data_IF_658200980895
#
_entry.id   IF_658200980895
#
_cell.length_a   1.000
_cell.length_b   1.000
_cell.length_c   1.000
_cell.angle_alpha   90.00
_cell.angle_beta   90.00
_cell.angle_gamma   90.00
#
_symmetry.space_group_name_H-M   'P 1'
#
loop_
_entity.id
_entity.type
_entity.pdbx_description
1 polymer ?
#
# COMPACT_ATOMS: atom_id res chain seq x y z
N UNK A 1 -31.66 -23.74 1.80
CA UNK A 1 -30.50 -23.59 2.50
C UNK A 1 -29.83 -21.89 2.93
N UNK A 2 -29.14 -22.09 3.71
CA UNK A 2 -28.26 -21.15 4.45
C UNK A 2 -27.23 -20.71 3.50
N UNK A 3 -27.81 -19.71 2.64
CA UNK A 3 -26.24 -18.72 2.01
C UNK A 3 -25.46 -18.14 3.00
N UNK A 4 -23.97 -18.75 3.00
CA UNK A 4 -22.77 -17.90 3.82
C UNK A 4 -23.23 -16.56 3.51
N UNK A 5 -22.78 -15.47 4.59
CA UNK A 5 -22.76 -14.16 4.66
C UNK A 5 -21.48 -14.06 4.20
N UNK A 6 -20.09 -14.52 4.66
CA UNK A 6 -19.23 -14.14 4.49
C UNK A 6 -18.43 -16.01 4.06
N UNK A 7 -17.50 -16.14 2.97
CA UNK A 7 -16.87 -16.63 2.96
C UNK A 7 -15.21 -16.67 2.66
N UNK A 8 -14.09 -17.12 3.02
CA UNK A 8 -12.90 -17.25 3.01
C UNK A 8 -12.21 -16.80 1.32
N UNK A 9 -11.97 -15.95 1.21
CA UNK A 9 -11.42 -15.92 -0.17
C UNK A 9 -10.42 -16.65 -0.58
N UNK A 10 -10.04 -17.38 -1.63
CA UNK A 10 -9.18 -18.37 -2.36
C UNK A 10 -8.11 -18.17 -3.16
N UNK A 11 -8.39 -16.30 -2.88
CA UNK A 11 -6.90 -15.28 -2.57
C UNK A 11 -6.02 -15.32 -1.37
N UNK A 12 -6.31 -16.17 -0.42
CA UNK A 12 -5.78 -15.78 1.12
C UNK A 12 -5.56 -17.26 0.96
N UNK A 13 -4.05 -17.48 1.19
CA UNK A 13 -4.16 -18.84 2.50
C UNK A 13 -4.44 -18.73 3.74
N UNK A 14 -4.37 -20.27 3.88
CA UNK A 14 -5.12 -20.42 5.68
C UNK A 14 -4.45 -20.43 6.60
N UNK A 15 -3.05 -19.98 6.37
CA UNK A 15 -1.66 -19.39 7.16
C UNK A 15 -2.33 -18.85 8.29
N UNK A 16 -2.08 -18.60 9.67
CA UNK A 16 -2.41 -17.67 10.77
C UNK A 16 -1.22 -16.41 10.67
N UNK A 17 -1.80 -15.45 9.99
CA UNK A 17 -0.65 -14.04 9.85
C UNK A 17 0.25 -13.87 10.91
N UNK A 18 1.01 -13.63 11.20
CA UNK A 18 1.84 -13.10 12.24
C UNK A 18 2.10 -11.32 12.46
N UNK A 19 1.07 -10.54 11.87
CA UNK A 19 0.94 -9.13 12.25
C UNK A 19 0.61 -8.94 13.33
N UNK A 20 0.71 -7.42 14.15
CA UNK A 20 0.40 -7.29 14.89
C UNK A 20 -0.82 -7.07 15.80
N UNK A 21 -1.35 -7.34 16.37
CA UNK A 21 -2.85 -6.82 17.31
C UNK A 21 -3.35 -5.30 16.68
N UNK A 22 -4.35 -4.99 15.70
CA UNK A 22 -4.63 -3.74 15.49
C UNK A 22 -4.01 -3.36 13.79
N UNK A 23 -2.54 -4.15 13.68
CA UNK A 23 -2.20 -3.31 12.40
C UNK A 23 -2.96 -3.91 11.27
N UNK A 24 -2.63 -2.95 10.63
CA UNK A 24 -4.25 -3.32 9.07
C UNK A 24 -3.56 -4.07 7.89
N UNK A 25 -2.33 -4.29 8.10
CA UNK A 25 -1.54 -5.62 6.59
C UNK A 25 -2.71 -6.28 6.45
N UNK A 26 -3.19 -7.21 7.76
CA UNK A 26 -4.22 -8.52 7.10
C UNK A 26 -5.78 -7.68 6.49
N UNK A 27 -6.02 -6.70 6.44
CA UNK A 27 -7.27 -5.81 6.04
C UNK A 27 -6.82 -5.92 4.95
N UNK A 28 -5.83 -5.30 4.03
CA UNK A 28 -5.26 -4.84 2.86
C UNK A 28 -5.30 -5.60 1.85
N UNK A 29 -4.33 -7.37 2.43
CA UNK A 29 -4.02 -8.01 1.68
C UNK A 29 -5.78 -9.12 1.37
N UNK A 30 -6.18 -8.57 2.34
CA UNK A 30 -7.85 -9.59 2.11
C UNK A 30 -8.41 -8.45 1.01
N UNK A 31 -8.30 -7.57 0.68
CA UNK A 31 -9.00 -6.68 0.09
C UNK A 31 -8.12 -6.77 -1.62
N UNK A 32 -6.87 -6.50 -1.98
CA UNK A 32 -6.67 -6.88 -2.89
C UNK A 32 -6.77 -8.52 -3.33
N UNK A 33 -6.92 -9.58 -2.48
CA UNK A 33 -6.68 -10.90 -2.66
C UNK A 33 -8.25 -11.17 -3.33
N UNK A 34 -9.51 -10.92 -2.48
CA UNK A 34 -10.73 -10.96 -2.53
C UNK A 34 -11.27 -10.22 -3.95
N UNK A 35 -10.43 -9.16 -4.35
CA UNK A 35 -10.49 -8.33 -5.73
C UNK A 35 -10.50 -9.05 -6.82
N UNK A 36 -9.21 -9.60 -6.66
CA UNK A 36 -8.22 -10.79 -7.59
C UNK A 36 -9.68 -11.81 -7.83
N UNK A 37 -9.44 -12.31 -6.87
CA UNK A 37 -10.96 -13.92 -6.42
C UNK A 37 -11.98 -13.72 -7.19
N UNK A 38 -12.48 -11.99 -6.84
CA UNK A 38 -13.86 -11.33 -7.78
C UNK A 38 -13.58 -11.39 -9.59
N UNK A 39 -12.51 -10.80 -9.70
CA UNK A 39 -11.78 -10.51 -11.24
C UNK A 39 -11.58 -12.00 -11.91
N UNK A 40 -11.75 -13.08 -11.16
CA UNK A 40 -11.34 -14.98 -12.06
C UNK A 40 -9.86 -14.57 -12.44
N UNK A 41 -8.67 -13.56 -11.47
CA UNK A 41 -7.31 -13.11 -12.09
C UNK A 41 -6.24 -13.72 -11.31
N UNK A 42 -6.50 -14.84 -10.26
CA UNK A 42 -5.78 -15.19 -8.86
C UNK A 42 -4.61 -15.60 -9.95
N UNK A 43 -5.11 -16.44 -10.81
CA UNK A 43 -4.32 -17.45 -11.65
C UNK A 43 -3.45 -16.91 -12.75
N UNK A 44 -3.82 -15.45 -13.45
CA UNK A 44 -2.78 -14.57 -13.62
C UNK A 44 -2.29 -13.67 -13.17
N UNK A 45 -2.04 -13.33 -11.76
CA UNK A 45 -1.64 -12.47 -11.18
C UNK A 45 0.46 -12.89 -10.76
N UNK A 46 0.69 -11.72 -10.77
CA UNK A 46 1.95 -11.95 -10.17
C UNK A 46 2.66 -10.60 -9.10
N UNK A 47 2.84 -10.97 -8.06
CA UNK A 47 3.13 -9.82 -7.12
C UNK A 47 4.39 -9.82 -6.59
N UNK A 48 5.03 -8.89 -6.17
CA UNK A 48 6.45 -8.80 -6.13
C UNK A 48 6.55 -7.49 -4.66
N UNK A 49 7.28 -8.57 -4.14
CA UNK A 49 7.40 -8.44 -2.32
C UNK A 49 8.47 -7.43 -2.33
N UNK A 50 8.26 -6.78 -0.86
CA UNK A 50 9.17 -6.04 -1.34
C UNK A 50 10.10 -6.37 0.38
N UNK A 51 11.10 -5.61 1.24
CA UNK A 51 11.10 -5.91 2.90
C UNK A 51 10.76 -4.77 3.81
N UNK A 52 10.28 -5.78 4.62
CA UNK A 52 9.89 -5.12 5.91
C UNK A 52 8.47 -5.91 5.84
N UNK A 53 7.42 -5.44 7.16
CA UNK A 53 6.43 -6.08 7.18
C UNK A 53 5.91 -6.57 5.97
N UNK A 54 5.56 -5.87 5.31
CA UNK A 54 4.78 -6.64 3.87
C UNK A 54 5.87 -7.66 3.08
N UNK A 55 6.93 -8.06 3.56
CA UNK A 55 7.98 -9.27 2.75
C UNK A 55 7.09 -10.62 2.77
N UNK A 56 6.11 -10.44 4.21
CA UNK A 56 5.79 -12.05 4.44
C UNK A 56 4.58 -12.51 3.67
N UNK A 57 3.71 -11.12 2.88
CA UNK A 57 2.87 -11.11 1.71
C UNK A 57 2.86 -12.66 1.30
N UNK A 58 4.15 -13.26 0.39
CA UNK A 58 3.73 -14.59 -0.10
C UNK A 58 3.72 -15.50 0.62
N UNK A 59 3.52 -15.79 2.06
CA UNK A 59 2.57 -16.47 2.85
C UNK A 59 1.39 -16.43 3.08
N UNK A 60 0.38 -15.44 2.53
CA UNK A 60 -0.33 -14.75 3.24
C UNK A 60 -1.48 -15.16 1.67
N UNK A 61 -0.88 -14.64 0.31
CA UNK A 61 -1.30 -14.41 -0.74
C UNK A 61 -1.58 -15.54 -1.37
N UNK A 62 -2.26 -16.17 -1.64
CA UNK A 62 -2.33 -17.06 -2.67
C UNK A 62 -2.22 -16.84 -4.60
N UNK A 63 -1.24 -16.35 -4.57
CA UNK A 63 -0.36 -15.58 -5.99
C UNK A 63 0.40 -16.17 -6.20
N UNK A 64 1.26 -16.01 -7.07
CA UNK A 64 2.67 -16.09 -7.80
C UNK A 64 3.17 -15.04 -7.17
N UNK A 65 4.04 -14.85 -6.24
CA UNK A 65 4.82 -13.81 -5.70
C UNK A 65 6.72 -14.21 -6.19
N UNK A 66 6.83 -12.82 -6.76
CA UNK A 66 8.45 -12.72 -6.06
C UNK A 66 9.05 -11.58 -5.58
N UNK A 67 10.26 -12.22 -4.52
CA UNK A 67 10.91 -11.55 -3.63
C UNK A 67 11.90 -10.09 -4.18
N UNK A 68 11.91 -9.27 -3.48
CA UNK A 68 12.90 -8.13 -4.79
C UNK A 68 13.74 -7.73 -3.24
N UNK A 69 14.88 -7.41 -3.60
CA UNK A 69 15.59 -6.16 -2.77
C UNK A 69 15.02 -4.94 -2.34
N UNK A 70 15.43 -4.58 -0.60
CA UNK A 70 14.86 -3.46 0.08
C UNK A 70 14.64 -2.19 -1.44
N UNK A 71 13.50 -1.71 -1.80
CA UNK A 71 12.50 -0.54 -2.46
C UNK A 71 12.72 -0.72 -3.58
N UNK A 72 13.69 -2.02 -4.21
CA UNK A 72 13.24 -2.59 -5.54
C UNK A 72 12.37 -3.18 -6.51
N UNK A 73 10.94 -3.54 -5.45
CA UNK A 73 10.34 -3.76 -6.25
C UNK A 73 9.27 -3.68 -7.16
N UNK A 74 9.77 -1.92 -7.63
CA UNK A 74 9.08 -1.10 -8.66
C UNK A 74 9.89 -1.79 -10.07
N UNK A 75 11.16 -1.97 -9.79
CA UNK A 75 11.96 -2.17 -11.00
C UNK A 75 12.12 -3.56 -11.67
N UNK A 76 11.66 -4.53 -10.49
CA UNK A 76 11.36 -5.92 -10.70
C UNK A 76 10.12 -5.85 -11.07
N UNK A 77 9.23 -5.23 -10.70
CA UNK A 77 7.64 -5.24 -11.04
C UNK A 77 7.94 -5.00 -12.96
N UNK A 78 8.36 -4.02 -13.13
CA UNK A 78 8.56 -3.38 -14.72
C UNK A 78 9.03 -4.50 -15.58
N UNK A 79 10.67 -5.73 -15.22
CA UNK A 79 10.90 -6.21 -15.34
C UNK A 79 9.69 -7.25 -16.07
N UNK A 80 9.05 -7.93 -14.77
CA UNK A 80 7.80 -8.91 -14.70
C UNK A 80 6.81 -8.42 -15.21
N UNK A 81 6.83 -7.13 -15.81
CA UNK A 81 5.53 -6.82 -16.78
C UNK A 81 5.59 -6.61 -18.02
N UNK A 82 7.08 -6.74 -18.19
CA UNK A 82 7.34 -6.72 -19.90
C UNK A 82 8.07 -8.21 -20.54
N UNK A 83 7.94 -8.92 -19.57
CA UNK A 83 8.20 -10.42 -20.05
C UNK A 83 6.40 -11.28 -19.59
N UNK A 84 6.22 -10.56 -18.66
CA UNK A 84 4.42 -11.11 -18.54
C UNK A 84 3.44 -10.38 -19.01
N UNK A 85 3.10 -9.41 -20.24
CA UNK A 85 2.17 -8.65 -20.38
C UNK A 85 1.03 -8.62 -20.43
N UNK A 86 0.29 -9.47 -20.48
CA UNK A 86 -1.01 -9.67 -20.27
C UNK A 86 -1.62 -10.36 -19.10
N UNK A 87 -0.26 -10.53 -17.88
CA UNK A 87 -0.44 -10.91 -16.31
C UNK A 87 -0.47 -9.54 -15.59
N UNK A 88 -1.98 -9.73 -14.82
CA UNK A 88 -1.41 -8.49 -13.72
C UNK A 88 -0.60 -8.40 -12.46
N UNK A 89 0.26 -7.32 -12.66
CA UNK A 89 1.30 -7.53 -11.74
C UNK A 89 1.18 -6.32 -10.91
N UNK A 90 1.24 -6.54 -9.44
CA UNK A 90 1.78 -5.46 -8.22
C UNK A 90 2.81 -5.49 -7.62
N UNK A 91 3.19 -4.41 -6.76
CA UNK A 91 3.97 -4.49 -5.78
C UNK A 91 3.23 -3.89 -4.58
N UNK A 92 3.62 -4.58 -3.25
CA UNK A 92 2.68 -4.29 -2.18
C UNK A 92 3.91 -3.71 -0.86
N UNK A 93 4.33 -2.64 -0.97
CA UNK A 93 5.54 -2.20 -0.20
C UNK A 93 4.76 -1.33 0.74
N UNK A 94 5.59 -1.52 2.20
CA UNK A 94 5.74 -0.29 3.31
C UNK A 94 6.35 1.47 2.82
N UNK A 95 6.54 2.35 3.50
CA UNK A 95 6.61 3.59 3.79
C UNK A 95 8.07 3.63 3.43
N UNK A 96 8.65 2.86 4.31
CA UNK A 96 10.08 2.57 4.70
C UNK A 96 10.90 2.07 3.25
N UNK A 97 10.23 0.97 2.66
CA UNK A 97 10.63 0.57 1.66
C UNK A 97 10.39 1.22 0.28
N UNK A 98 8.93 1.85 -0.02
CA UNK A 98 8.88 2.75 -1.02
C UNK A 98 9.42 4.12 -1.27
N UNK A 99 8.89 5.10 0.26
CA UNK A 99 8.91 5.98 0.31
C UNK A 99 10.91 6.24 0.98
N UNK A 100 11.68 5.47 1.41
CA UNK A 100 12.82 5.92 1.44
C UNK A 100 14.11 5.45 0.05
N UNK A 101 14.59 4.21 0.42
CA UNK A 101 15.13 3.64 -0.11
C UNK A 101 14.91 3.46 -1.80
N UNK A 102 13.47 3.22 -1.90
CA UNK A 102 12.88 3.07 -2.85
C UNK A 102 12.71 4.28 -3.74
N UNK A 103 12.19 5.62 -3.41
CA UNK A 103 11.64 6.59 -3.81
C UNK A 103 12.41 6.94 -5.12
N UNK A 104 13.37 6.55 -6.22
CA UNK A 104 13.63 6.93 -7.19
C UNK A 104 12.91 5.72 -7.97
N UNK A 105 12.74 4.39 -7.62
CA UNK A 105 12.26 3.32 -8.65
C UNK A 105 10.85 3.45 -8.57
N UNK A 106 10.00 4.18 -7.72
CA UNK A 106 8.72 4.02 -7.63
C UNK A 106 8.60 5.62 -8.39
N UNK A 107 9.21 6.59 -8.65
CA UNK A 107 8.80 7.92 -9.03
C UNK A 107 9.69 7.55 -11.20
N UNK A 108 10.70 6.97 -10.97
CA UNK A 108 10.60 6.52 -12.45
C UNK A 108 9.72 4.91 -13.07
N UNK A 109 9.17 4.38 -12.19
CA UNK A 109 8.03 3.37 -12.76
C UNK A 109 7.24 4.37 -13.02
N UNK A 110 6.58 5.32 -12.35
CA UNK A 110 4.86 6.06 -12.76
C UNK A 110 5.51 6.64 -13.63
N UNK A 111 6.70 7.86 -14.00
CA UNK A 111 6.88 8.45 -14.81
C UNK A 111 7.26 7.80 -16.05
N UNK A 112 7.54 6.88 -16.52
CA UNK A 112 7.67 5.67 -17.53
C UNK A 112 6.11 5.76 -18.04
N UNK A 113 5.00 5.25 -16.93
CA UNK A 113 3.34 5.03 -17.38
C UNK A 113 3.83 3.45 -16.94
N UNK A 114 4.81 2.76 -16.15
CA UNK A 114 4.73 1.19 -16.70
C UNK A 114 3.88 0.28 -15.94
N UNK A 115 2.90 -0.84 -17.20
CA UNK A 115 1.59 -0.41 -16.50
C UNK A 115 1.38 -2.08 -15.66
N UNK A 116 1.65 -1.63 -14.08
CA UNK A 116 1.36 -2.43 -13.09
C UNK A 116 0.78 -1.24 -12.06
N UNK A 117 0.28 -1.88 -11.02
CA UNK A 117 -0.69 -1.46 -9.89
C UNK A 117 0.81 -1.24 -8.56
N UNK A 118 0.90 0.01 -7.95
CA UNK A 118 1.51 -0.39 -6.27
C UNK A 118 0.15 -0.16 -5.64
N UNK A 119 0.64 -1.16 -4.01
CA UNK A 119 -0.51 -0.83 -3.35
C UNK A 119 1.04 -0.60 -2.22
N UNK A 120 0.41 1.08 -1.81
CA UNK A 120 1.75 1.25 -0.44
C UNK A 120 0.89 1.21 0.77
N UNK A 121 1.58 0.68 1.88
CA UNK A 121 1.36 0.66 3.07
C UNK A 121 1.83 2.33 3.99
N UNK A 122 0.99 3.25 4.22
CA UNK A 122 1.80 4.38 5.23
C UNK A 122 1.33 4.29 6.56
N UNK A 123 1.69 3.75 7.41
CA UNK A 123 1.73 3.51 8.76
C UNK A 123 3.15 4.48 9.51
N UNK A 124 3.85 5.47 8.57
CA UNK A 124 4.22 6.52 9.10
C UNK A 124 5.10 6.08 10.24
N UNK A 125 6.24 4.72 10.28
CA UNK A 125 7.12 4.58 10.74
C UNK A 125 7.42 3.03 10.04
N UNK A 126 8.98 2.61 10.21
CA UNK A 126 9.53 1.31 9.74
C UNK A 126 8.88 0.55 10.73
N UNK A 127 8.41 -0.17 10.53
CA UNK A 127 7.52 -1.02 11.16
C UNK A 127 7.90 -2.45 11.80
N UNK A 128 9.14 -2.87 10.33
CA UNK A 128 9.63 -4.45 10.98
C UNK A 128 11.04 -4.24 11.88
N UNK A 129 11.71 -3.30 11.81
CA UNK A 129 13.15 -2.68 12.54
C UNK A 129 13.21 -2.44 13.87
N UNK A 130 11.43 -2.11 14.11
CA UNK A 130 11.44 -1.51 15.59
C UNK A 130 11.28 -0.15 15.89
N UNK A 131 10.91 0.28 14.85
CA UNK A 131 9.74 1.84 14.89
C UNK A 131 10.83 3.12 15.02
N UNK A 132 11.95 2.59 13.86
CA UNK A 132 12.64 4.05 13.25
C UNK A 132 11.71 4.82 12.62
N UNK A 133 12.15 6.27 12.65
CA UNK A 133 11.42 7.37 11.82
C UNK A 133 11.60 7.06 10.16
N UNK A 134 10.26 6.73 9.35
CA UNK A 134 10.44 6.69 7.93
C UNK A 134 9.92 8.39 7.48
N UNK A 135 10.45 8.38 6.49
CA UNK A 135 9.83 10.03 5.55
C UNK A 135 8.37 9.88 5.80
N UNK A 136 7.71 9.25 6.20
CA UNK A 136 6.44 9.85 5.88
C UNK A 136 6.02 10.08 7.61
N UNK A 137 6.77 9.90 8.48
CA UNK A 137 6.42 10.11 9.66
C UNK A 137 6.06 11.55 10.22
N UNK A 138 4.97 11.53 10.81
CA UNK A 138 4.61 12.96 11.10
C UNK A 138 5.79 13.89 12.06
N UNK A 139 5.51 15.20 11.85
CA UNK A 139 6.31 16.48 12.11
C UNK A 139 5.43 15.95 14.23
N UNK A 140 6.53 15.75 15.18
CA UNK A 140 5.98 15.55 16.56
C UNK A 140 6.05 14.24 16.87
N UNK A 141 6.01 13.47 15.87
CA UNK A 141 5.61 12.29 16.04
C UNK A 141 6.77 11.42 16.74
N UNK A 142 6.74 10.52 17.54
CA UNK A 142 7.90 9.77 18.54
C UNK A 142 8.26 8.43 17.41
N UNK A 143 9.55 8.40 17.37
CA UNK A 143 10.02 6.65 17.03
C UNK A 143 11.33 6.95 17.58
N UNK A 144 11.69 5.70 17.11
CA UNK A 144 13.00 4.80 18.15
C UNK A 144 14.51 5.70 17.55
N UNK A 145 13.99 6.21 16.44
CA UNK A 145 15.78 7.60 16.08
C UNK A 145 14.83 8.96 16.60
N UNK A 146 13.69 9.18 16.78
CA UNK A 146 13.67 10.39 17.09
C UNK A 146 12.68 10.75 18.51
N UNK A 147 13.18 10.65 19.84
CA UNK A 147 12.44 10.54 21.29
C UNK A 147 11.54 11.84 21.11
N UNK A 148 12.21 12.58 21.37
CA UNK A 148 11.53 14.17 21.06
C UNK A 148 10.35 13.93 20.31
N UNK A 149 10.13 13.05 19.48
CA UNK A 149 9.47 13.65 17.80
C UNK A 149 10.10 14.17 16.63
N UNK A 150 9.86 14.18 15.32
CA UNK A 150 10.00 14.37 14.39
C UNK A 150 10.57 15.93 14.11
N UNK A 151 11.35 16.65 13.87
CA UNK A 151 11.79 17.80 14.20
C UNK A 151 12.04 18.19 12.38
N UNK A 152 11.15 19.23 11.97
CA UNK A 152 11.35 20.22 10.33
C UNK A 152 12.73 20.26 10.00
N UNK A 153 13.34 21.05 11.10
CA UNK A 153 14.55 21.65 11.20
C UNK A 153 15.62 20.39 11.06
N UNK A 154 15.80 19.55 11.40
CA UNK A 154 16.71 18.26 11.42
C UNK A 154 16.39 17.42 10.49
N UNK A 155 15.07 16.98 10.21
CA UNK A 155 14.71 15.61 9.34
C UNK A 155 13.87 15.79 8.39
N UNK A 156 13.30 17.27 8.12
CA UNK A 156 12.41 17.72 6.84
C UNK A 156 11.35 17.46 7.18
N UNK A 157 10.31 17.28 5.94
CA UNK A 157 9.09 17.02 6.37
C UNK A 157 8.70 15.85 5.79
N UNK A 158 7.49 15.48 6.56
CA UNK A 158 6.99 14.06 6.12
C UNK A 158 6.56 14.15 4.29
N UNK A 159 6.95 12.79 3.72
CA UNK A 159 6.41 13.11 2.44
C UNK A 159 5.30 12.71 2.15
N UNK A 160 4.29 13.09 1.18
CA UNK A 160 3.17 13.04 0.83
C UNK A 160 3.08 12.58 -1.16
N UNK A 161 3.31 11.00 -0.79
CA UNK A 161 3.57 10.17 -2.10
C UNK A 161 2.63 9.87 -3.01
N UNK A 162 1.41 10.43 -2.97
CA UNK A 162 -0.02 10.19 -4.03
C UNK A 162 0.24 11.84 -4.29
N UNK A 163 0.32 13.11 -3.71
CA UNK A 163 0.41 14.18 -4.01
C UNK A 163 1.87 14.15 -5.29
N UNK A 164 3.00 13.38 -5.06
CA UNK A 164 4.20 13.51 -5.93
C UNK A 164 3.96 12.89 -7.09
N UNK A 165 3.27 11.75 -6.92
CA UNK A 165 3.39 10.90 -8.09
C UNK A 165 2.05 11.36 -9.10
N UNK A 166 1.25 12.10 -8.50
CA UNK A 166 -0.09 12.76 -9.41
C UNK A 166 0.63 13.94 -10.31
N UNK A 167 1.95 14.21 -10.23
CA UNK A 167 2.31 15.56 -10.55
C UNK A 167 2.88 14.67 -12.15
N UNK A 168 3.03 13.28 -11.94
CA UNK A 168 3.66 12.32 -13.26
C UNK A 168 2.50 12.25 -14.47
N UNK A 169 3.09 12.30 -15.87
CA UNK A 169 1.95 11.89 -16.41
C UNK A 169 1.74 10.37 -16.88
N UNK A 170 2.78 9.77 -16.30
CA UNK A 170 2.75 8.48 -17.02
C UNK A 170 2.01 7.62 -15.68
N UNK A 171 1.68 7.97 -14.66
CA UNK A 171 0.92 7.40 -13.42
C UNK A 171 -0.79 8.14 -13.81
N UNK A 172 -1.50 7.26 -14.16
CA UNK A 172 -3.35 7.55 -14.46
C UNK A 172 -3.83 7.27 -13.45
N UNK A 173 -3.84 6.89 -12.70
CA UNK A 173 -4.69 6.21 -11.32
C UNK A 173 -3.83 6.76 -9.79
N UNK A 174 -4.05 7.45 -9.26
CA UNK A 174 -3.54 7.66 -7.80
C UNK A 174 -5.08 7.81 -6.83
N UNK A 175 -4.77 7.17 -5.95
CA UNK A 175 -5.96 7.11 -4.75
C UNK A 175 -5.17 6.87 -3.05
N UNK A 176 -6.11 7.54 -2.24
CA UNK A 176 -5.68 7.83 -0.63
C UNK A 176 -6.65 7.04 -0.49
N UNK A 177 -6.58 5.83 0.53
CA UNK A 177 -7.91 6.10 1.59
C UNK A 177 -7.22 4.98 2.35
N UNK A 178 -8.19 4.73 3.62
CA UNK A 178 -7.54 4.19 4.92
C UNK A 178 -8.75 2.93 5.16
N UNK A 179 -7.92 2.26 6.39
CA UNK A 179 -8.25 1.04 6.73
C UNK A 179 -9.32 1.29 8.13
N UNK A 180 -9.45 2.06 8.61
CA UNK A 180 -9.86 2.65 10.17
C UNK A 180 -11.64 2.30 10.23
N UNK A 181 -12.32 2.28 9.12
CA UNK A 181 -13.80 2.38 9.40
C UNK A 181 -13.92 1.11 8.28
N UNK A 182 -15.41 0.61 8.38
CA UNK A 182 -16.46 -0.22 7.65
C UNK A 182 -16.30 0.73 6.36
N UNK A 183 -16.81 1.81 6.26
CA UNK A 183 -17.03 2.77 5.02
C UNK A 183 -15.64 2.82 4.32
N UNK A 184 -14.45 3.34 5.32
CA UNK A 184 -13.12 3.45 4.33
C UNK A 184 -12.62 2.14 4.17
N UNK A 185 -13.04 0.89 4.38
CA UNK A 185 -12.63 0.03 4.26
C UNK A 185 -13.43 -1.06 2.72
N UNK A 186 -14.66 -0.27 2.46
CA UNK A 186 -15.61 -0.34 1.08
C UNK A 186 -15.00 0.53 0.25
N UNK A 187 -14.53 1.88 0.56
CA UNK A 187 -13.76 2.51 0.02
C UNK A 187 -12.72 2.08 -0.76
N UNK A 188 -11.91 1.64 0.14
CA UNK A 188 -10.71 0.96 -0.20
C UNK A 188 -10.60 -0.47 -1.13
N UNK A 189 -11.64 -0.92 -0.84
CA UNK A 189 -11.86 -1.71 -1.90
C UNK A 189 -12.25 -1.62 -3.37
N UNK A 190 -13.13 -0.41 -3.18
CA UNK A 190 -13.27 -0.21 -5.04
C UNK A 190 -12.20 0.71 -5.18
N UNK A 191 -11.18 0.94 -4.44
CA UNK A 191 -9.83 1.73 -5.26
C UNK A 191 -8.88 0.91 -5.52
N UNK A 192 -8.73 -0.45 -4.91
CA UNK A 192 -8.34 -1.59 -5.29
C UNK A 192 -8.57 -1.82 -6.79
N UNK A 193 -9.77 -2.24 -6.59
CA UNK A 193 -10.88 -2.78 -7.96
C UNK A 193 -10.32 -1.67 -8.95
N UNK A 194 -10.71 -0.54 -8.94
CA UNK A 194 -10.28 0.51 -10.18
C UNK A 194 -8.62 0.54 -9.96
N UNK A 195 -7.71 0.39 -9.61
CA UNK A 195 -5.88 0.20 -9.88
C UNK A 195 -6.19 -0.66 -10.91
N UNK A 196 -6.04 -2.13 -10.38
CA UNK A 196 -6.36 -3.18 -11.25
C UNK A 196 -7.24 -2.64 -12.67
N UNK A 197 -8.49 -2.23 -12.75
CA UNK A 197 -9.05 -1.93 -14.00
C UNK A 197 -8.39 -1.09 -15.16
N UNK A 198 -7.70 -0.25 -14.20
CA UNK A 198 -6.76 0.79 -15.09
C UNK A 198 -5.48 -0.22 -15.84
N UNK A 199 -4.89 -0.84 -14.94
CA UNK A 199 -4.07 -2.04 -15.56
C UNK A 199 -4.47 -2.83 -16.74
N UNK A 200 -5.58 -3.81 -16.08
CA UNK A 200 -6.01 -4.40 -17.24
C UNK A 200 -6.63 -3.75 -18.64
N UNK A 201 -7.22 -2.69 -18.44
CA UNK A 201 -6.88 -1.60 -19.87
C UNK A 201 -6.12 -1.14 -20.42
N UNK A 202 -5.02 -1.39 -19.59
CA UNK A 202 -3.29 -1.09 -19.81
C UNK A 202 -3.33 0.15 -20.20
N UNK A 203 -4.16 1.20 -19.13
CA UNK A 203 -3.91 2.55 -19.84
C UNK A 203 -2.64 3.20 -18.97
N UNK A 204 -2.30 2.63 -18.08
CA UNK A 204 -0.72 3.45 -17.24
C UNK A 204 -0.65 2.55 -15.85
N UNK A 205 0.29 3.85 -15.24
CA UNK A 205 0.21 3.54 -14.14
C UNK A 205 -0.65 3.61 -12.86
N UNK A 206 -0.69 2.50 -12.27
CA UNK A 206 -1.90 2.48 -10.36
C UNK A 206 -1.29 2.56 -9.70
N UNK A 207 -1.96 3.43 -8.58
CA UNK A 207 -1.10 3.60 -7.20
C UNK A 207 -2.04 3.94 -6.33
N UNK A 208 -2.67 3.08 -5.09
CA UNK A 208 -3.66 3.05 -3.86
C UNK A 208 -2.34 2.89 -2.86
N UNK A 209 -2.77 3.99 -2.15
CA UNK A 209 -2.29 4.42 -0.44
C UNK A 209 -2.85 4.06 0.86
N UNK A 210 -2.74 3.06 0.97
CA UNK A 210 -3.60 2.76 2.61
C UNK A 210 -3.29 3.58 3.61
N UNK A 211 -3.66 4.48 4.66
CA UNK A 211 -3.06 5.26 5.55
C UNK A 211 -3.39 4.01 6.64
N UNK A 212 -2.68 3.14 7.44
CA UNK A 212 -1.91 2.25 8.40
C UNK A 212 -2.01 2.43 9.44
N UNK A 213 -2.26 1.60 10.15
CA UNK A 213 -1.99 1.65 11.87
C UNK A 213 -0.39 0.95 11.87
N UNK A 214 0.40 1.19 13.04
CA UNK A 214 1.58 0.50 13.58
C UNK A 214 1.47 0.41 14.78
N UNK A 215 0.50 0.15 15.73
CA UNK A 215 0.00 -0.25 17.28
C UNK A 215 1.37 -0.58 17.86
N UNK A 216 2.37 -1.36 17.62
CA UNK A 216 3.46 -1.60 18.23
C UNK A 216 4.43 -0.81 18.81
N UNK A 217 4.61 -0.20 17.12
CA UNK A 217 6.26 0.55 17.34
C UNK A 217 5.34 2.20 17.45
N UNK A 218 4.42 2.38 17.38
CA UNK A 218 3.72 3.87 18.29
C UNK A 218 3.45 3.79 19.46
N UNK A 219 3.63 2.85 20.22
CA UNK A 219 3.25 2.22 21.61
C UNK A 219 2.14 2.11 21.80
N UNK A 220 0.99 2.25 21.51
CA UNK A 220 -0.75 2.34 21.49
C UNK A 220 -1.47 0.92 21.70
N UNK A 221 -2.60 1.55 21.98
CA UNK A 221 -3.33 0.03 21.99
C UNK A 221 -3.86 -0.02 20.81
N UNK A 222 -4.42 -1.20 19.88
CA UNK A 222 -4.98 -1.19 18.68
C UNK A 222 -6.68 -0.32 18.12
N UNK A 223 -7.36 -0.09 19.74
CA UNK A 223 -7.83 1.42 19.74
C UNK A 223 -7.42 2.23 19.54
N UNK A 224 -6.60 3.13 20.22
CA UNK A 224 -6.00 4.19 20.39
C UNK A 224 -5.03 4.74 18.98
N UNK A 225 -4.87 3.44 18.50
CA UNK A 225 -3.97 3.20 16.62
C UNK A 225 -4.83 4.08 16.02
N UNK A 226 -6.34 2.81 15.97
CA UNK A 226 -7.27 3.81 15.45
C UNK A 226 -7.76 5.41 15.33
N UNK A 227 -7.20 5.97 16.51
CA UNK A 227 -7.39 7.31 16.83
C UNK A 227 -6.51 8.18 16.58
N UNK A 228 -5.41 7.74 16.33
CA UNK A 228 -4.27 8.41 16.20
C UNK A 228 -4.21 8.86 14.66
N UNK A 229 -4.76 7.69 13.74
CA UNK A 229 -4.57 7.06 12.38
C UNK A 229 -5.96 8.49 11.85
N UNK A 230 -6.99 8.23 12.54
CA UNK A 230 -8.36 9.35 12.45
C UNK A 230 -8.09 10.85 12.97
N UNK A 231 -6.88 11.35 13.78
CA UNK A 231 -7.12 12.32 14.09
C UNK A 231 -5.62 13.16 14.03
N UNK A 232 -4.30 12.49 13.18
CA UNK A 232 -2.84 13.02 13.22
C UNK A 232 -3.25 12.42 11.85
N UNK A 233 -3.37 11.31 11.67
CA UNK A 233 -2.26 10.91 10.13
C UNK A 233 -3.32 11.50 9.00
N UNK A 234 -4.55 11.43 8.73
CA UNK A 234 -6.09 11.73 7.76
C UNK A 234 -6.06 13.44 8.07
N UNK A 235 -5.65 14.16 8.86
CA UNK A 235 -5.24 15.38 8.55
C UNK A 235 -4.44 16.09 7.69
N UNK A 236 -3.34 14.91 8.10
CA UNK A 236 -2.02 15.64 7.29
C UNK A 236 -2.00 14.78 5.71
N UNK A 237 -2.43 13.52 5.76
CA UNK A 237 -2.90 12.50 4.88
C UNK A 237 -3.92 12.46 4.16
N UNK A 238 -5.06 13.68 3.57
CA UNK A 238 -6.21 13.41 3.33
C UNK A 238 -6.69 12.31 2.29
N UNK A 239 -7.48 12.23 2.22
CA UNK A 239 -8.28 10.61 1.51
C UNK A 239 -8.72 11.57 0.12
N UNK A 240 -8.61 10.97 -0.93
CA UNK A 240 -8.95 11.22 -2.38
C UNK A 240 -8.26 10.46 -2.89
N UNK A 241 -8.91 10.61 -4.85
CA UNK A 241 -8.71 10.20 -5.68
C UNK A 241 -7.92 12.07 -5.96
N UNK A 242 -6.30 11.72 -6.10
CA UNK A 242 -5.11 12.42 -6.83
C UNK A 242 -5.48 12.92 -8.13
N UNK A 243 -5.45 10.94 -9.31
CA UNK A 243 -5.52 11.52 -10.47
C UNK A 243 -6.65 10.20 -11.05
N UNK A 244 -7.34 10.57 -11.89
CA UNK A 244 -8.07 9.46 -12.56
C UNK A 244 -8.14 9.38 -14.06
N UNK A 245 -8.00 8.50 -14.67
CA UNK A 245 -8.35 8.46 -16.27
C UNK A 245 -9.01 9.00 -17.05
N UNK A 246 -10.38 8.92 -16.08
CA UNK A 246 -11.79 10.01 -16.51
C UNK A 246 -12.28 10.96 -16.46
N UNK A 247 -10.80 11.87 -15.96
CA UNK A 247 -10.71 12.94 -15.56
C UNK A 247 -12.18 13.23 -14.74
N UNK A 248 -12.33 12.99 -13.62
CA UNK A 248 -12.89 13.06 -12.96
C UNK A 248 -12.76 13.96 -11.81
N UNK A 249 -13.09 15.25 -11.51
CA UNK A 249 -12.85 16.10 -10.64
C UNK A 249 -13.49 15.23 -9.05
N UNK A 250 -12.09 15.75 -8.57
CA UNK A 250 -11.98 15.54 -6.61
C UNK A 250 -13.07 15.73 -5.94
#
# INVERSE_FOLDING_TARGET
MLQPVFEYTKGMTRTVTNFCPGCTHGISHRLIMETLDEMDMLGKTIGCGPIGCAVMAHKFMNVDMCESAHGRAPAVASGVKRVHPDNLVFTYQGDGDLASIGTAEIIHAAARGEKFTTFFINNAIYGMTGGQMAPTTLIGQRSTTSQSGREAKQAGFPMRICELLATLDGAVYVERVALNTPANINKAKKAVRRAFDVQEKKLGFSFVEFVSTCPTNWGLSPVAAMDFLKEKMLPFYPLGVFKSPEGGDA
#
